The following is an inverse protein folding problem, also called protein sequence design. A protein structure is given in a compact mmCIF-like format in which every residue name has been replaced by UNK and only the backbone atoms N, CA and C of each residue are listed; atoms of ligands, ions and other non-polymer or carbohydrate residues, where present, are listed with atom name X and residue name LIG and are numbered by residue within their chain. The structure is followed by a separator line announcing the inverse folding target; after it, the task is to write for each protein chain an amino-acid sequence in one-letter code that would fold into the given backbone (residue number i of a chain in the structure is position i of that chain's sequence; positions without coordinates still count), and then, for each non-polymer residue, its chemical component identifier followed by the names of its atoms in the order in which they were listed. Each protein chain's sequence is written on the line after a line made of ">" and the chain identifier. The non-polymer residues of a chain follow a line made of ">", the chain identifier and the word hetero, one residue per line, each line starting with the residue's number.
data_IF_769187864561
#
_entry.id   IF_769187864561
#
_cell.length_a   1.000
_cell.length_b   1.000
_cell.length_c   1.000
_cell.angle_alpha   90.00
_cell.angle_beta   90.00
_cell.angle_gamma   90.00
#
_symmetry.space_group_name_H-M   'P 1'
#
loop_
_entity.id
_entity.type
_entity.pdbx_description
1 polymer ?
#
# COMPACT_ATOMS: atom_id res chain seq x y z
N UNK A 1 -22.10 17.70 -12.18
CA UNK A 1 -21.55 18.20 -11.01
C UNK A 1 -19.80 18.01 -11.32
N UNK A 2 -19.54 19.37 -11.33
CA UNK A 2 -18.13 19.96 -12.19
C UNK A 2 -17.48 19.52 -10.72
N UNK A 3 -16.10 19.02 -10.55
CA UNK A 3 -15.70 18.81 -9.43
C UNK A 3 -14.24 19.72 -9.14
N UNK A 4 -14.43 20.86 -8.24
CA UNK A 4 -13.84 22.17 -8.47
C UNK A 4 -12.89 22.18 -7.36
N UNK A 5 -11.94 20.75 -7.84
CA UNK A 5 -10.76 20.78 -7.27
C UNK A 5 -9.61 22.00 -7.00
N UNK A 6 -10.46 23.27 -8.19
CA UNK A 6 -9.82 25.06 -7.85
C UNK A 6 -10.59 25.49 -6.91
N UNK A 7 -10.33 25.42 -5.42
CA UNK A 7 -11.02 26.48 -4.97
C UNK A 7 -9.63 27.56 -4.62
N UNK A 8 -9.72 28.19 -5.74
CA UNK A 8 -8.87 29.52 -6.44
C UNK A 8 -7.23 29.17 -5.94
N UNK A 9 -6.87 30.29 -4.70
CA UNK A 9 -5.62 31.37 -4.31
C UNK A 9 -5.65 29.85 -3.24
N UNK A 10 -6.37 29.30 -2.46
CA UNK A 10 -7.11 28.77 -1.15
C UNK A 10 -6.17 26.81 -0.98
N UNK A 11 -6.85 26.82 -2.44
CA UNK A 11 -6.67 25.45 -2.69
C UNK A 11 -4.89 24.76 -2.87
N UNK A 12 -3.89 25.96 -2.53
CA UNK A 12 -2.12 25.61 -2.48
C UNK A 12 -2.14 25.54 -1.24
N UNK A 13 -3.22 26.17 0.15
CA UNK A 13 -2.52 25.87 1.20
C UNK A 13 -3.36 24.07 1.85
N UNK A 14 -4.72 24.03 1.10
CA UNK A 14 -5.39 23.15 1.31
C UNK A 14 -4.59 21.49 1.04
N UNK A 15 -4.11 21.48 -0.63
CA UNK A 15 -3.59 20.32 -0.98
C UNK A 15 -2.26 19.42 -0.57
N UNK A 16 -1.60 20.49 -0.18
CA UNK A 16 -0.02 19.77 0.78
C UNK A 16 -0.88 18.58 2.12
N UNK A 17 -1.71 18.77 2.44
CA UNK A 17 -2.09 18.19 3.65
C UNK A 17 -2.81 16.64 2.90
N UNK A 18 -3.78 17.37 2.02
CA UNK A 18 -3.78 15.85 1.14
C UNK A 18 -2.88 15.14 0.41
N UNK A 19 -1.85 15.97 -0.02
CA UNK A 19 -0.96 14.87 -0.72
C UNK A 19 0.42 14.39 0.12
N UNK A 20 -0.08 15.37 1.60
CA UNK A 20 1.04 14.08 2.44
C UNK A 20 -0.05 12.71 3.43
N UNK A 21 -1.39 13.16 3.16
CA UNK A 21 -2.24 11.55 3.08
C UNK A 21 -2.19 10.76 2.23
N UNK A 22 -2.50 11.05 0.87
CA UNK A 22 -2.20 10.63 -0.13
C UNK A 22 -0.76 9.39 -0.29
N UNK A 23 0.17 10.18 0.08
CA UNK A 23 1.87 9.92 0.39
C UNK A 23 1.80 8.64 1.19
N UNK A 24 1.53 9.06 2.49
CA UNK A 24 0.91 8.25 3.28
C UNK A 24 0.26 6.42 3.01
N UNK A 25 -0.76 6.41 2.36
CA UNK A 25 -1.45 6.05 2.18
C UNK A 25 -0.70 5.25 0.81
N UNK A 26 -0.54 5.48 0.01
CA UNK A 26 0.78 4.93 -1.29
C UNK A 26 1.63 4.04 -0.36
N UNK A 27 2.33 4.71 0.73
CA UNK A 27 3.16 3.71 1.36
C UNK A 27 2.57 2.72 2.15
N UNK A 28 1.51 2.78 2.89
CA UNK A 28 1.18 1.90 3.52
C UNK A 28 0.33 0.63 2.90
N UNK A 29 0.11 0.91 1.97
CA UNK A 29 -0.26 -0.24 0.75
C UNK A 29 0.53 -0.72 0.08
N UNK A 30 1.51 -0.06 0.01
CA UNK A 30 2.81 -0.63 -0.90
C UNK A 30 3.56 -1.53 0.11
N UNK A 31 3.94 -0.96 1.58
CA UNK A 31 4.58 -1.97 2.64
C UNK A 31 3.85 -3.17 2.88
N UNK A 32 1.99 -3.08 3.11
CA UNK A 32 1.35 -3.92 2.90
C UNK A 32 1.63 -5.25 1.66
N UNK A 33 1.71 -4.86 1.04
CA UNK A 33 1.65 -5.64 -0.29
C UNK A 33 3.55 -6.28 -0.29
N UNK A 34 4.73 -4.99 0.00
CA UNK A 34 6.00 -5.56 -0.09
C UNK A 34 5.73 -7.03 1.09
N UNK A 35 5.16 -6.96 2.42
CA UNK A 35 4.70 -8.15 3.86
C UNK A 35 4.61 -9.38 2.98
N UNK A 36 3.36 -9.16 2.46
CA UNK A 36 2.45 -9.92 2.17
C UNK A 36 3.46 -10.66 0.53
N UNK A 37 4.22 -10.14 0.00
CA UNK A 37 4.89 -10.80 -0.74
C UNK A 37 5.87 -11.56 -0.29
N UNK A 38 6.56 -10.67 0.97
CA UNK A 38 7.66 -11.65 1.93
C UNK A 38 7.49 -12.84 2.46
N UNK A 39 5.94 -12.90 2.69
CA UNK A 39 5.74 -13.60 3.63
C UNK A 39 4.74 -14.96 2.79
N UNK A 40 4.40 -15.02 1.56
CA UNK A 40 4.15 -15.42 0.63
C UNK A 40 4.84 -16.43 0.28
N UNK A 41 6.64 -16.11 -0.09
CA UNK A 41 8.04 -16.57 0.04
C UNK A 41 8.11 -17.72 0.84
N UNK A 42 7.82 -17.29 1.87
CA UNK A 42 8.17 -18.28 3.09
C UNK A 42 7.52 -19.24 3.28
N UNK A 43 6.34 -18.76 3.42
CA UNK A 43 4.88 -19.74 3.46
C UNK A 43 4.78 -20.39 2.17
N UNK A 44 5.42 -20.70 1.15
CA UNK A 44 5.86 -21.75 0.00
C UNK A 44 6.96 -22.69 0.44
N UNK A 45 7.81 -21.85 0.79
CA UNK A 45 8.98 -22.50 1.09
C UNK A 45 8.41 -23.59 2.41
N UNK A 46 7.73 -23.51 3.36
CA UNK A 46 7.26 -24.18 4.62
C UNK A 46 6.50 -24.90 3.79
N UNK A 47 5.46 -24.53 3.01
CA UNK A 47 4.52 -25.68 2.43
C UNK A 47 5.17 -26.82 1.70
N UNK A 48 6.51 -26.43 1.01
CA UNK A 48 7.06 -27.95 0.43
C UNK A 48 8.27 -28.37 1.22
N UNK A 49 8.53 -27.63 2.40
CA UNK A 49 9.17 -28.58 3.36
C UNK A 49 8.37 -29.39 4.09
N UNK A 50 6.98 -29.06 4.20
CA UNK A 50 5.69 -29.91 4.91
C UNK A 50 5.42 -30.92 3.85
N UNK A 51 5.02 -30.52 2.54
CA UNK A 51 4.70 -31.73 1.58
C UNK A 51 5.61 -33.08 1.26
N UNK A 52 7.25 -32.40 1.70
CA UNK A 52 8.62 -33.82 1.01
C UNK A 52 8.57 -34.40 2.93
N UNK A 53 8.02 -33.70 3.83
CA UNK A 53 7.92 -34.40 5.03
C UNK A 53 6.80 -35.57 5.44
N UNK A 54 5.82 -35.42 3.99
CA UNK A 54 4.57 -36.65 4.70
C UNK A 54 5.15 -37.46 4.04
N UNK A 55 5.24 -39.05 4.81
CA UNK A 55 5.24 -40.22 3.91
C UNK A 55 4.56 -40.77 3.14
#
# INVERSE_FOLDING_TARGET
>A
MSFDFDAGKHAIYLWPAFAVSAVAFAWLIGDSLAMARRWRREAERLQAELESSKP
#
